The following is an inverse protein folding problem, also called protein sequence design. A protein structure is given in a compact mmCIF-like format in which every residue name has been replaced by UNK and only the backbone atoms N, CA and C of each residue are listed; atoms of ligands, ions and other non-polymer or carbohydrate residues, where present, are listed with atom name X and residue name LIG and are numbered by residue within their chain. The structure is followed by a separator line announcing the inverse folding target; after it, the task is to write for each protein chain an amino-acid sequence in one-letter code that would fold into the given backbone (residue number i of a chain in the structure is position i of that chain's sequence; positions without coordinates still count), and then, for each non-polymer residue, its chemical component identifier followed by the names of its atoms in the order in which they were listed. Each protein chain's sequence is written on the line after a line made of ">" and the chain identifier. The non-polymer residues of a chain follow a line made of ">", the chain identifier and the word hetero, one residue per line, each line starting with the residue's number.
data_IF_387528020444
#
_entry.id   IF_387528020444
#
_cell.length_a   1.000
_cell.length_b   1.000
_cell.length_c   1.000
_cell.angle_alpha   90.00
_cell.angle_beta   90.00
_cell.angle_gamma   90.00
#
_symmetry.space_group_name_H-M   'P 1'
#
loop_
_entity.id
_entity.type
_entity.pdbx_description
1 polymer ?
#
# COMPACT_ATOMS: atom_id res chain seq x y z
N UNK A 1 -27.36 17.77 -5.80
CA UNK A 1 -26.22 18.54 -5.58
C UNK A 1 -25.19 17.12 -4.95
N UNK A 2 -24.07 17.07 -6.02
CA UNK A 2 -22.94 15.63 -6.22
C UNK A 2 -22.41 16.60 -4.70
N UNK A 3 -22.52 15.47 -3.67
CA UNK A 3 -21.83 15.76 -2.24
C UNK A 3 -20.80 14.72 -2.37
N UNK A 4 -20.24 14.79 -3.44
CA UNK A 4 -18.92 13.81 -3.54
C UNK A 4 -17.26 14.31 -3.38
N UNK A 5 -17.17 15.19 -2.35
CA UNK A 5 -15.70 15.31 -1.67
C UNK A 5 -14.75 14.59 -2.35
N UNK A 6 -14.46 14.51 -3.19
CA UNK A 6 -13.13 13.65 -3.26
C UNK A 6 -12.37 14.07 -2.71
N UNK A 7 -11.77 13.44 -1.77
CA UNK A 7 -10.48 13.26 -1.48
C UNK A 7 -8.89 13.20 -2.31
N UNK A 8 -8.19 14.82 -3.00
CA UNK A 8 -7.37 14.79 -3.64
C UNK A 8 -6.20 14.02 -2.18
N UNK A 9 -5.55 12.84 -2.31
CA UNK A 9 -4.77 12.59 -0.99
C UNK A 9 -3.98 14.00 -1.12
N UNK A 10 -4.32 14.55 -0.29
CA UNK A 10 -3.46 16.15 0.44
C UNK A 10 -1.99 15.97 0.81
N UNK A 11 -1.58 14.44 1.38
CA UNK A 11 -0.15 13.89 1.10
C UNK A 11 0.06 14.42 -0.07
N UNK A 12 1.02 15.22 -0.56
CA UNK A 12 1.55 15.09 -1.82
C UNK A 12 1.91 13.21 -1.81
N UNK A 13 1.53 13.03 -2.58
CA UNK A 13 1.42 11.53 -3.20
C UNK A 13 2.59 11.22 -3.37
N UNK A 14 3.95 11.18 -3.42
CA UNK A 14 5.14 11.08 -3.67
C UNK A 14 5.70 10.95 -2.06
N UNK A 15 5.73 11.89 -1.87
CA UNK A 15 6.39 11.98 -0.04
C UNK A 15 5.91 10.70 0.66
N UNK A 16 4.50 10.06 0.78
CA UNK A 16 3.56 9.24 1.08
C UNK A 16 4.03 7.95 0.71
N UNK A 17 4.15 8.10 -0.51
CA UNK A 17 4.39 6.87 -1.34
C UNK A 17 5.70 6.07 -0.90
N UNK A 18 6.60 7.18 -0.93
CA UNK A 18 7.80 7.16 -0.71
C UNK A 18 8.75 6.39 0.57
N UNK A 19 7.59 7.21 1.70
CA UNK A 19 7.78 6.50 3.16
C UNK A 19 7.62 5.29 3.35
N UNK A 20 6.27 4.79 2.78
CA UNK A 20 5.52 3.36 2.87
C UNK A 20 6.89 2.51 2.12
N UNK A 21 7.26 3.18 0.88
CA UNK A 21 8.29 2.38 -0.12
C UNK A 21 9.52 1.99 0.93
N UNK A 22 9.57 3.25 2.30
CA UNK A 22 11.22 2.60 2.59
C UNK A 22 10.76 1.77 3.84
N UNK A 23 9.64 1.84 4.65
CA UNK A 23 8.75 1.19 5.35
C UNK A 23 8.90 -0.72 4.90
N UNK A 24 8.57 -0.81 3.42
CA UNK A 24 8.58 -2.02 3.02
C UNK A 24 9.79 -2.76 2.55
N UNK A 25 10.50 -1.81 2.19
CA UNK A 25 11.87 -2.41 2.28
C UNK A 25 12.68 -2.78 3.22
N UNK A 26 12.43 -2.01 4.16
CA UNK A 26 12.89 -2.30 5.86
C UNK A 26 12.48 -3.56 6.09
N UNK A 27 10.69 -3.78 6.06
CA UNK A 27 10.22 -5.26 6.39
C UNK A 27 10.85 -6.28 5.30
N UNK A 28 11.25 -6.24 4.60
CA UNK A 28 11.74 -6.98 3.53
C UNK A 28 12.94 -7.32 3.58
N UNK A 29 14.20 -6.70 4.30
CA UNK A 29 15.56 -6.58 4.54
C UNK A 29 15.31 -7.58 5.51
N UNK A 30 14.40 -7.30 7.15
CA UNK A 30 14.38 -8.31 8.08
C UNK A 30 14.16 -9.58 7.45
N UNK A 31 13.33 -9.96 6.25
CA UNK A 31 13.09 -11.04 6.15
C UNK A 31 14.02 -11.81 5.51
N UNK A 32 14.74 -10.96 4.28
CA UNK A 32 15.72 -11.54 3.75
C UNK A 32 17.11 -12.01 3.95
N UNK A 33 17.30 -11.18 5.26
CA UNK A 33 18.49 -12.11 6.38
C UNK A 33 18.15 -13.32 7.45
N UNK A 34 16.92 -13.36 7.42
CA UNK A 34 16.64 -14.46 8.06
C UNK A 34 16.39 -16.02 7.35
N UNK A 35 16.55 -15.65 6.23
CA UNK A 35 16.20 -16.42 4.93
C UNK A 35 17.49 -17.20 4.11
N UNK A 36 18.57 -16.75 3.97
CA UNK A 36 19.90 -17.08 3.79
C UNK A 36 19.94 -16.25 2.06
N UNK A 37 18.54 -15.46 2.01
CA UNK A 37 18.33 -14.72 0.14
C UNK A 37 19.44 -14.33 -0.02
N UNK A 38 19.86 -14.64 -1.67
CA UNK A 38 21.82 -13.96 -1.90
C UNK A 38 21.64 -12.32 -2.01
N UNK A 39 22.29 -12.17 -1.69
CA UNK A 39 22.14 -10.33 -1.41
C UNK A 39 22.03 -9.53 -2.94
N UNK A 40 22.87 -10.22 -3.94
CA UNK A 40 22.42 -9.14 -5.07
C UNK A 40 21.38 -9.63 -5.51
N UNK A 41 20.47 -10.38 -5.30
CA UNK A 41 18.73 -11.09 -5.80
C UNK A 41 17.97 -9.93 -4.66
N UNK A 42 18.44 -9.67 -3.70
CA UNK A 42 17.68 -9.03 -3.02
C UNK A 42 17.13 -7.88 -3.85
N UNK A 43 18.50 -6.92 -3.69
CA UNK A 43 18.76 -5.15 -4.40
C UNK A 43 17.74 -5.71 -5.86
N UNK A 44 18.04 -6.50 -6.50
CA UNK A 44 17.29 -6.96 -7.66
C UNK A 44 15.59 -6.78 -7.88
N UNK A 45 15.77 -7.78 -6.87
CA UNK A 45 14.10 -7.41 -6.16
C UNK A 45 13.17 -7.06 -6.32
N UNK A 46 13.71 -5.75 -5.06
CA UNK A 46 13.10 -4.56 -4.14
C UNK A 46 13.14 -3.72 -5.72
N UNK A 47 14.34 -3.62 -6.45
CA UNK A 47 14.09 -2.50 -7.75
C UNK A 47 13.34 -3.22 -8.74
N UNK A 48 12.83 -4.31 -9.29
CA UNK A 48 11.91 -4.89 -9.92
C UNK A 48 10.32 -4.52 -9.48
N UNK A 49 10.21 -4.90 -8.12
CA UNK A 49 9.34 -4.93 -7.35
C UNK A 49 8.46 -3.32 -6.93
N UNK A 50 9.26 -2.48 -6.94
CA UNK A 50 9.40 -1.13 -6.46
C UNK A 50 7.97 -0.44 -7.41
N UNK A 51 8.28 -0.89 -8.41
CA UNK A 51 7.13 -0.42 -9.33
C UNK A 51 5.72 -0.90 -9.17
N UNK A 52 5.64 -2.19 -8.64
CA UNK A 52 4.35 -2.59 -8.61
C UNK A 52 3.98 -1.93 -7.51
N UNK A 53 4.96 -1.69 -6.63
CA UNK A 53 4.59 -0.97 -4.95
C UNK A 53 3.76 0.32 -5.05
N UNK A 54 4.52 0.86 -6.35
CA UNK A 54 3.67 2.28 -6.40
C UNK A 54 2.43 2.01 -7.24
N UNK A 55 2.41 1.28 -8.24
CA UNK A 55 0.78 1.16 -8.94
C UNK A 55 0.18 0.90 -7.57
N UNK A 56 0.17 0.12 -6.74
CA UNK A 56 -0.66 -0.42 -5.41
C UNK A 56 -0.90 0.98 -4.17
N UNK A 57 0.21 1.81 -3.76
CA UNK A 57 -0.47 3.00 -3.26
C UNK A 57 -0.91 4.28 -3.89
N UNK A 58 -0.93 4.04 -5.46
CA UNK A 58 -1.43 5.09 -5.83
C UNK A 58 -3.16 4.84 -6.48
N UNK A 59 -3.60 3.76 -5.77
CA UNK A 59 -5.35 3.74 -5.92
C UNK A 59 -6.38 4.47 -4.74
N UNK A 60 -6.52 5.67 -5.43
CA UNK A 60 -7.79 6.25 -5.07
C UNK A 60 -8.41 5.62 -4.53
N UNK A 61 -8.83 6.57 -3.19
CA UNK A 61 -9.94 6.19 -2.25
C UNK A 61 -10.59 7.14 -2.32
N UNK A 62 -12.06 7.44 -3.03
CA UNK A 62 -13.23 7.86 -2.71
C UNK A 62 -13.66 7.90 -1.31
N UNK A 63 -13.93 8.57 -0.41
CA UNK A 63 -14.75 8.72 0.69
C UNK A 63 -16.08 9.42 0.67
N UNK A 64 -16.78 9.60 0.75
CA UNK A 64 -18.11 10.55 0.88
C UNK A 64 -18.12 11.22 1.81
N UNK A 65 -18.03 12.71 2.69
CA UNK A 65 -18.12 13.05 3.29
C UNK A 65 -19.65 14.43 3.63
N UNK A 66 -20.39 13.96 5.06
CA UNK A 66 -21.37 14.91 5.04
C UNK A 66 -20.78 16.22 5.93
N UNK A 67 -21.52 16.94 5.63
CA UNK A 67 -21.53 18.82 6.17
C UNK A 67 -21.98 18.75 8.00
N UNK A 68 -21.33 19.37 7.96
CA UNK A 68 -20.73 19.66 10.16
C UNK A 68 -22.05 19.24 10.64
N UNK A 69 -23.12 19.95 9.72
CA UNK A 69 -24.43 20.74 10.37
C UNK A 69 -25.45 19.42 10.19
N UNK A 70 -25.05 18.36 9.50
CA UNK A 70 -26.34 16.94 9.76
C UNK A 70 -26.06 16.64 11.62
N UNK A 71 -27.76 16.38 11.43
CA UNK A 71 -27.98 15.43 12.77
C UNK A 71 -27.15 14.61 13.19
N UNK A 72 -26.95 14.04 12.13
CA UNK A 72 -26.07 12.39 12.31
C UNK A 72 -24.52 12.25 12.15
N UNK A 73 -24.42 14.03 12.09
CA UNK A 73 -22.57 13.96 11.81
C UNK A 73 -21.77 13.07 12.57
N UNK A 74 -22.02 13.20 13.75
CA UNK A 74 -20.89 12.07 14.58
C UNK A 74 -21.15 10.49 14.35
N UNK A 75 -22.47 9.68 13.94
CA UNK A 75 -22.40 8.67 13.60
C UNK A 75 -21.47 8.20 12.55
N UNK A 76 -21.70 9.19 11.64
CA UNK A 76 -21.14 9.42 9.75
C UNK A 76 -19.89 9.29 9.89
N UNK A 77 -19.30 9.75 10.99
CA UNK A 77 -17.55 9.76 11.00
C UNK A 77 -17.12 8.71 11.40
N UNK A 78 -17.92 8.36 13.18
CA UNK A 78 -17.25 6.60 13.55
C UNK A 78 -17.36 5.76 12.13
N UNK A 79 -18.27 5.97 11.02
CA UNK A 79 -18.93 4.94 10.16
C UNK A 79 -17.44 5.25 9.45
N UNK A 80 -17.45 6.51 8.39
CA UNK A 80 -15.91 6.84 7.90
C UNK A 80 -14.71 6.52 8.42
N UNK A 81 -14.24 6.44 9.32
CA UNK A 81 -13.19 6.22 10.29
C UNK A 81 -13.34 4.71 9.99
N UNK A 82 -14.05 4.09 10.52
CA UNK A 82 -13.60 2.56 10.31
C UNK A 82 -13.86 1.83 8.74
N UNK A 83 -14.69 2.91 7.62
CA UNK A 83 -14.34 2.13 6.17
C UNK A 83 -12.69 3.16 5.86
N UNK A 84 -12.30 3.60 5.90
CA UNK A 84 -11.36 4.39 6.06
C UNK A 84 -9.86 2.92 6.33
N UNK A 85 -10.20 2.82 8.09
CA UNK A 85 -9.27 1.19 8.15
C UNK A 85 -9.61 0.01 7.61
N UNK A 86 -11.06 0.04 7.12
CA UNK A 86 -10.71 -1.53 6.50
C UNK A 86 -10.04 -1.49 5.13
N UNK A 87 -10.26 0.15 4.74
CA UNK A 87 -9.58 0.20 3.43
C UNK A 87 -8.08 -0.24 3.33
N UNK A 88 -7.76 0.99 4.63
CA UNK A 88 -6.34 0.22 4.44
C UNK A 88 -5.90 -0.81 5.02
N UNK A 89 -6.37 -1.57 5.23
CA UNK A 89 -6.65 -3.15 5.87
C UNK A 89 -6.45 -4.10 4.63
N UNK A 90 -7.27 -3.34 3.85
CA UNK A 90 -7.08 -4.18 2.52
C UNK A 90 -6.42 -4.32 1.57
N UNK A 91 -5.80 -2.88 1.38
CA UNK A 91 -4.83 -2.44 0.83
C UNK A 91 -3.52 -3.03 1.04
N UNK A 92 -2.99 -3.35 2.56
CA UNK A 92 -1.90 -3.51 3.05
C UNK A 92 -2.33 -5.55 2.76
N UNK A 93 -3.22 -5.80 2.67
CA UNK A 93 -3.50 -7.74 2.18
C UNK A 93 -3.20 -7.68 0.68
N UNK A 94 -3.56 -6.86 0.10
CA UNK A 94 -3.43 -6.89 -1.51
C UNK A 94 -1.42 -6.48 -1.78
N UNK A 95 -0.87 -5.74 -0.99
CA UNK A 95 0.30 -5.50 -1.25
C UNK A 95 1.27 -7.32 -0.44
N UNK A 96 0.53 -7.25 0.69
CA UNK A 96 1.31 -8.45 0.94
C UNK A 96 1.32 -9.94 -0.04
N UNK A 97 0.06 -9.93 -0.58
CA UNK A 97 -0.24 -11.30 -1.37
C UNK A 97 0.49 -11.31 -2.68
N UNK A 98 0.73 -10.04 -3.05
CA UNK A 98 1.21 -9.27 -4.59
C UNK A 98 2.67 -9.46 -4.33
N UNK A 99 3.55 -8.85 -3.63
CA UNK A 99 5.10 -8.94 -2.99
C UNK A 99 4.77 -10.42 -3.14
N UNK A 100 4.28 -11.53 -2.42
CA UNK A 100 4.72 -12.87 -1.88
C UNK A 100 4.49 -13.30 -3.64
N UNK A 101 3.48 -13.10 -4.39
CA UNK A 101 3.38 -13.55 -5.97
C UNK A 101 4.88 -12.90 -6.50
N UNK A 102 5.21 -12.16 -6.50
CA UNK A 102 6.11 -11.32 -7.50
C UNK A 102 7.58 -11.84 -7.09
N UNK A 103 7.58 -12.31 -5.57
CA UNK A 103 8.85 -12.74 -5.41
C UNK A 103 9.05 -14.34 -5.44
N UNK A 104 7.11 -15.08 -5.96
CA UNK A 104 7.97 -16.31 -6.85
C UNK A 104 8.34 -16.18 -7.81
N UNK A 105 7.64 -15.55 -8.86
CA UNK A 105 7.86 -14.98 -10.19
C UNK A 105 9.62 -14.44 -10.28
N UNK A 106 10.15 -13.81 -9.68
CA UNK A 106 11.40 -13.42 -9.38
C UNK A 106 12.37 -14.85 -8.92
N UNK A 107 11.80 -15.68 -7.86
CA UNK A 107 12.47 -17.02 -7.75
C UNK A 107 12.61 -17.98 -8.83
N UNK A 108 11.15 -17.66 -9.57
CA UNK A 108 11.45 -19.05 -10.59
C UNK A 108 12.37 -18.60 -11.71
N UNK A 109 12.19 -17.02 -11.81
CA UNK A 109 13.56 -16.77 -13.11
C UNK A 109 14.73 -16.80 -12.87
N UNK A 110 15.22 -17.21 -11.72
CA UNK A 110 16.35 -17.16 -10.98
C UNK A 110 16.79 -18.82 -10.81
N UNK A 111 15.88 -19.42 -10.67
CA UNK A 111 15.98 -20.77 -10.09
C UNK A 111 17.37 -21.57 -11.36
N UNK A 112 17.59 -21.03 -12.30
CA UNK A 112 18.27 -22.08 -13.58
C UNK A 112 19.37 -21.53 -14.11
N UNK A 113 20.68 -20.64 -13.08
CA UNK A 113 21.39 -19.55 -13.19
C UNK A 113 22.32 -20.46 -12.62
#
# INVERSE_FOLDING_TARGET
>A
MENIVRFPSKQKLPDYVEKAWLDEVSFMEERFVNTNFPVHLRSKFLDQYRDVFKKLMQLDIEVIVFDEDNPYHEEFLDTQEKMIEQIFAYRAKVIQERRLFELRLFLNAHKGR
#
